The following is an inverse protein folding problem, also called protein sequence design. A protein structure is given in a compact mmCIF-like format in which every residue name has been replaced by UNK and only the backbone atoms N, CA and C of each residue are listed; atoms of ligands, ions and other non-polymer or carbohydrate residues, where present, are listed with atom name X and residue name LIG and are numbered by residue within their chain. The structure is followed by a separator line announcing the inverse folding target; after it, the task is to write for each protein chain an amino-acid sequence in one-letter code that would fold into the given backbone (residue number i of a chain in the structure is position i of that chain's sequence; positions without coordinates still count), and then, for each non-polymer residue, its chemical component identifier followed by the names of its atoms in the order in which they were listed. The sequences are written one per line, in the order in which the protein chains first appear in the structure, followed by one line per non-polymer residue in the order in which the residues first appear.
data_IF_621713265350
#
_entry.id   IF_621713265350
#
_cell.length_a   1.000
_cell.length_b   1.000
_cell.length_c   1.000
_cell.angle_alpha   90.00
_cell.angle_beta   90.00
_cell.angle_gamma   90.00
#
_symmetry.space_group_name_H-M   'P 1'
#
loop_
_entity.id
_entity.type
_entity.pdbx_description
1 polymer ?
#
# COMPACT_ATOMS: atom_id res chain seq x y z
N UNK A 1 14.44 33.51 -38.17
CA UNK A 1 14.85 33.86 -36.95
C UNK A 1 15.25 33.01 -36.50
N UNK A 2 16.68 32.53 -35.96
CA UNK A 2 16.85 31.46 -35.30
C UNK A 2 17.44 31.65 -33.76
N UNK A 3 16.85 30.82 -33.23
CA UNK A 3 16.65 30.62 -31.22
C UNK A 3 18.45 30.59 -31.20
N UNK A 4 18.88 31.31 -29.98
CA UNK A 4 20.40 30.91 -29.69
C UNK A 4 20.75 29.82 -28.79
N UNK A 5 21.53 28.87 -29.10
CA UNK A 5 22.54 27.67 -28.90
C UNK A 5 22.71 26.77 -27.76
N UNK A 6 22.75 27.91 -26.69
CA UNK A 6 23.09 27.89 -25.12
C UNK A 6 22.47 28.20 -24.23
N UNK A 7 21.50 26.81 -24.06
CA UNK A 7 20.59 26.13 -22.80
C UNK A 7 21.36 24.80 -22.89
N UNK A 8 21.95 24.13 -22.12
CA UNK A 8 21.73 22.79 -21.88
C UNK A 8 20.47 22.54 -21.68
N UNK A 9 20.16 20.95 -22.10
CA UNK A 9 18.38 20.89 -22.33
C UNK A 9 18.25 20.00 -20.49
N UNK A 10 17.37 21.09 -19.71
CA UNK A 10 17.43 20.65 -18.84
C UNK A 10 16.21 19.47 -18.62
N UNK A 11 16.01 18.51 -19.56
CA UNK A 11 15.54 17.66 -20.18
C UNK A 11 16.34 16.27 -19.23
N UNK A 12 17.24 16.02 -19.05
CA UNK A 12 18.73 15.42 -18.20
C UNK A 12 18.57 15.56 -16.61
N UNK A 13 17.46 16.45 -16.27
CA UNK A 13 17.22 16.60 -14.47
C UNK A 13 16.21 16.33 -14.04
N UNK A 14 15.35 16.12 -15.06
CA UNK A 14 14.03 15.13 -14.78
C UNK A 14 14.33 13.70 -15.18
N UNK A 15 15.05 13.27 -15.57
CA UNK A 15 15.28 11.75 -15.66
C UNK A 15 16.06 11.16 -14.85
N UNK A 16 16.92 11.77 -13.84
CA UNK A 16 17.57 11.80 -12.74
C UNK A 16 17.23 11.08 -11.24
N UNK A 17 15.65 10.09 -11.72
CA UNK A 17 15.71 9.17 -10.17
C UNK A 17 16.60 7.81 -10.07
N UNK A 18 17.54 8.03 -9.04
CA UNK A 18 18.38 6.62 -8.69
C UNK A 18 17.35 5.63 -7.97
N UNK A 19 16.68 5.15 -8.76
CA UNK A 19 16.55 3.56 -8.64
C UNK A 19 17.73 3.08 -7.22
N UNK A 20 17.73 3.16 -6.02
CA UNK A 20 18.62 2.23 -4.91
C UNK A 20 17.98 0.79 -5.58
N UNK A 21 18.71 0.15 -6.16
CA UNK A 21 19.59 -1.26 -6.31
C UNK A 21 20.24 -1.23 -5.47
N UNK A 22 20.00 -2.10 -3.75
CA UNK A 22 21.36 -2.41 -3.41
C UNK A 22 20.83 -4.02 -2.52
N UNK A 23 22.00 -4.70 -3.07
CA UNK A 23 21.97 -5.98 -2.82
C UNK A 23 21.74 -6.59 -1.54
N UNK A 24 21.34 -8.13 -1.97
CA UNK A 24 21.45 -9.12 -0.53
C UNK A 24 22.58 -9.40 -0.19
N UNK A 25 22.90 -8.73 1.11
CA UNK A 25 23.74 -9.45 2.26
C UNK A 25 23.15 -9.05 3.59
N UNK A 26 22.96 -9.81 4.54
CA UNK A 26 23.31 -10.06 6.09
C UNK A 26 23.37 -8.69 6.74
N UNK A 27 21.94 -8.74 7.79
CA UNK A 27 22.42 -8.01 9.34
C UNK A 27 21.50 -8.82 10.11
N UNK A 28 21.76 -9.88 11.27
CA UNK A 28 21.64 -10.30 12.25
C UNK A 28 20.94 -9.11 13.56
N UNK A 29 19.86 -8.92 14.03
CA UNK A 29 19.20 -8.45 15.14
C UNK A 29 18.16 -8.16 15.56
N UNK A 30 17.27 -8.98 16.13
CA UNK A 30 16.38 -8.33 17.77
C UNK A 30 14.81 -8.17 17.00
N UNK A 31 13.92 -9.47 16.84
CA UNK A 31 12.38 -9.96 17.06
C UNK A 31 11.74 -9.18 18.38
N UNK A 32 11.02 -8.54 18.81
CA UNK A 32 9.65 -9.19 18.24
C UNK A 32 8.47 -8.09 18.34
N UNK A 33 8.02 -8.10 17.45
CA UNK A 33 6.33 -7.60 17.15
C UNK A 33 5.40 -9.11 17.15
N UNK A 34 4.75 -8.55 18.76
CA UNK A 34 3.68 -9.70 18.93
C UNK A 34 2.26 -9.28 18.01
N UNK A 35 2.18 -10.64 16.96
CA UNK A 35 0.81 -10.43 16.60
C UNK A 35 0.14 -10.81 17.43
N UNK A 36 -0.99 -9.76 17.81
CA UNK A 36 -2.36 -10.34 18.37
C UNK A 36 -3.18 -10.86 17.47
N UNK A 37 -3.59 -11.77 16.86
CA UNK A 37 -3.86 -12.95 15.87
C UNK A 37 -3.80 -14.26 16.04
N UNK A 38 -3.78 -15.08 17.29
CA UNK A 38 -3.87 -15.87 17.26
C UNK A 38 -4.38 -16.49 18.34
N UNK A 39 -5.56 -16.61 18.99
CA UNK A 39 -6.50 -16.48 20.11
C UNK A 39 -7.68 -16.96 20.07
N UNK A 40 -7.80 -17.57 19.65
CA UNK A 40 -9.14 -18.88 19.59
C UNK A 40 -9.28 -20.09 19.11
N UNK A 41 -8.39 -20.57 19.67
CA UNK A 41 -8.51 -22.23 19.85
C UNK A 41 -8.75 -22.44 21.12
N UNK A 42 -9.94 -22.70 21.69
CA UNK A 42 -10.37 -23.36 22.85
C UNK A 42 -10.58 -24.78 22.31
N UNK A 43 -9.29 -25.39 23.19
CA UNK A 43 -9.80 -27.00 24.36
C UNK A 43 -10.76 -27.55 23.54
N UNK A 44 -10.14 -28.38 23.04
CA UNK A 44 -10.53 -30.58 23.58
C UNK A 44 -9.84 -31.61 23.61
N UNK A 45 -9.53 -31.10 24.78
CA UNK A 45 -8.52 -32.28 25.45
C UNK A 45 -9.85 -33.37 25.33
N UNK A 46 -9.86 -34.40 24.33
CA UNK A 46 -10.26 -35.85 24.35
C UNK A 46 -9.08 -37.04 24.64
N UNK A 47 -9.81 -37.79 25.49
CA UNK A 47 -8.89 -38.50 26.69
C UNK A 47 -8.69 -40.32 25.24
N UNK A 48 -7.86 -40.36 25.02
CA UNK A 48 -7.39 -41.19 24.19
C UNK A 48 -7.52 -42.45 25.44
N UNK A 49 -8.84 -43.28 25.19
CA UNK A 49 -9.40 -44.09 25.85
C UNK A 49 -9.07 -45.54 24.94
N UNK A 50 -8.03 -46.48 25.02
CA UNK A 50 -7.71 -47.62 24.25
C UNK A 50 -9.12 -48.57 23.88
N UNK A 51 -8.59 -48.71 22.68
CA UNK A 51 -9.87 -50.43 22.82
C UNK A 51 -9.02 -51.42 22.69
N UNK A 52 -9.00 -52.00 23.74
CA UNK A 52 -8.78 -53.54 23.86
C UNK A 52 -9.73 -54.43 22.82
N UNK A 53 -8.78 -54.76 21.88
CA UNK A 53 -9.47 -55.81 21.07
C UNK A 53 -9.52 -57.08 21.62
N UNK A 54 -10.64 -57.58 22.06
CA UNK A 54 -10.85 -59.13 21.91
C UNK A 54 -10.47 -59.62 20.52
N UNK A 55 -9.67 -60.79 20.98
CA UNK A 55 -9.87 -61.42 19.90
C UNK A 55 -10.87 -62.06 19.18
N UNK A 56 -11.44 -61.94 17.65
CA UNK A 56 -12.33 -62.72 17.55
C UNK A 56 -11.47 -64.38 16.88
N UNK A 57 -11.81 -64.92 18.11
CA UNK A 57 -12.06 -66.49 17.59
C UNK A 57 -13.05 -67.06 16.20
N UNK A 58 -11.95 -67.52 15.84
CA UNK A 58 -12.44 -68.21 14.28
C UNK A 58 -13.13 -69.18 15.35
N UNK A 59 -14.73 -68.94 15.69
CA UNK A 59 -15.42 -69.98 16.05
C UNK A 59 -15.90 -70.68 14.92
N UNK A 60 -15.75 -71.73 14.41
CA UNK A 60 -16.52 -72.70 13.51
C UNK A 60 -18.75 -72.42 13.77
N UNK A 61 -18.79 -71.83 13.26
CA UNK A 61 -20.47 -71.33 13.25
C UNK A 61 -21.31 -71.85 12.05
N UNK A 62 -21.50 -73.48 12.76
CA UNK A 62 -23.04 -73.59 12.43
C UNK A 62 -23.94 -73.47 13.04
N UNK A 63 -24.11 -71.81 13.48
CA UNK A 63 -24.82 -71.50 14.77
C UNK A 63 -25.98 -70.54 13.29
N UNK A 64 -27.26 -70.97 13.35
CA UNK A 64 -28.46 -70.42 12.64
C UNK A 64 -28.35 -69.27 12.56
N UNK A 65 -28.15 -68.33 11.40
CA UNK A 65 -29.18 -66.88 11.00
C UNK A 65 -30.14 -67.35 11.23
N UNK A 66 -31.16 -66.07 11.51
CA UNK A 66 -32.50 -66.26 11.67
C UNK A 66 -33.21 -65.95 10.41
N UNK A 67 -34.11 -66.63 9.93
CA UNK A 67 -34.85 -66.87 8.80
C UNK A 67 -35.78 -65.10 8.69
N UNK A 68 -35.66 -63.99 9.66
CA UNK A 68 -35.98 -63.17 9.27
C UNK A 68 -35.74 -62.18 8.39
N UNK A 69 -36.34 -60.95 8.11
CA UNK A 69 -36.16 -60.52 7.37
C UNK A 69 -34.77 -59.29 8.30
N UNK A 70 -33.69 -59.25 7.01
CA UNK A 70 -32.53 -58.30 7.27
C UNK A 70 -32.76 -56.65 6.91
N UNK A 71 -32.81 -55.80 7.86
CA UNK A 71 -32.63 -54.63 7.58
C UNK A 71 -31.46 -53.70 7.91
N UNK A 72 -31.16 -52.92 6.65
CA UNK A 72 -30.06 -52.20 6.83
C UNK A 72 -29.88 -50.94 5.82
N UNK A 73 -29.06 -50.18 6.73
CA UNK A 73 -28.79 -48.27 5.75
C UNK A 73 -27.94 -48.72 4.90
N UNK A 74 -27.72 -48.27 3.97
CA UNK A 74 -26.63 -47.55 2.98
C UNK A 74 -27.23 -46.29 2.49
N UNK A 75 -25.52 -45.97 3.06
CA UNK A 75 -25.43 -44.30 2.39
C UNK A 75 -24.50 -44.67 1.28
N UNK A 76 -24.42 -43.48 0.26
CA UNK A 76 -23.44 -43.22 -0.72
C UNK A 76 -22.30 -42.23 -0.29
N UNK A 77 -21.16 -42.67 -0.28
CA UNK A 77 -19.70 -41.99 0.11
C UNK A 77 -19.75 -40.40 0.11
N UNK A 78 -20.06 -39.85 -1.38
CA UNK A 78 -20.10 -39.12 -2.21
C UNK A 78 -20.67 -38.02 -1.90
N UNK A 79 -22.44 -38.47 -1.00
CA UNK A 79 -23.37 -38.28 -0.73
C UNK A 79 -23.23 -37.84 1.08
N UNK A 80 -22.62 -37.10 2.24
CA UNK A 80 -22.99 -37.29 2.96
C UNK A 80 -24.11 -37.38 3.55
N UNK A 81 -25.12 -36.04 3.06
CA UNK A 81 -26.01 -35.26 3.38
C UNK A 81 -27.39 -36.19 2.65
N UNK A 82 -27.22 -36.83 1.88
CA UNK A 82 -28.38 -37.72 1.35
C UNK A 82 -28.78 -38.47 2.04
N UNK A 83 -30.04 -38.54 2.59
CA UNK A 83 -30.60 -39.65 3.28
C UNK A 83 -30.40 -41.10 3.18
N UNK A 84 -30.28 -41.98 3.97
CA UNK A 84 -29.68 -43.19 3.81
C UNK A 84 -30.64 -44.24 2.85
N UNK A 85 -30.59 -45.12 1.82
CA UNK A 85 -31.54 -46.14 1.57
C UNK A 85 -32.05 -46.90 2.24
N UNK A 86 -32.79 -48.02 2.55
CA UNK A 86 -33.09 -48.79 3.29
C UNK A 86 -32.70 -49.82 2.34
N UNK A 87 -32.20 -51.15 2.92
CA UNK A 87 -31.59 -52.32 1.99
C UNK A 87 -32.76 -53.38 3.06
N UNK A 88 -33.49 -53.90 2.14
CA UNK A 88 -34.14 -55.41 2.76
C UNK A 88 -33.63 -56.48 1.98
N UNK A 89 -32.87 -57.71 3.37
CA UNK A 89 -32.71 -58.64 2.83
C UNK A 89 -33.92 -59.49 3.15
N UNK A 90 -34.03 -61.22 2.69
CA UNK A 90 -34.62 -62.13 3.23
C UNK A 90 -33.91 -63.01 4.14
N UNK A 91 -32.67 -62.56 4.37
CA UNK A 91 -32.00 -62.67 5.85
C UNK A 91 -30.65 -62.02 6.46
N UNK A 92 -30.27 -62.25 7.50
CA UNK A 92 -29.26 -61.81 7.30
C UNK A 92 -27.90 -62.49 6.72
N UNK A 93 -28.08 -63.72 6.36
CA UNK A 93 -27.03 -64.80 5.52
C UNK A 93 -26.86 -64.13 3.88
N UNK A 94 -28.41 -63.87 3.56
CA UNK A 94 -28.21 -63.27 2.10
C UNK A 94 -27.72 -61.43 2.27
N UNK A 95 -27.67 -60.92 3.45
CA UNK A 95 -27.07 -59.69 3.22
C UNK A 95 -25.38 -59.83 3.51
N UNK A 96 -24.60 -61.04 4.27
CA UNK A 96 -23.51 -60.80 4.02
C UNK A 96 -22.63 -61.38 2.70
N UNK A 97 -23.38 -62.13 1.83
CA UNK A 97 -23.48 -62.84 0.78
C UNK A 97 -23.74 -61.89 -0.71
N UNK A 98 -24.68 -61.12 -0.33
CA UNK A 98 -24.45 -59.96 -0.95
C UNK A 98 -23.71 -59.03 -1.22
N UNK A 99 -23.24 -59.02 0.62
CA UNK A 99 -21.96 -57.88 0.67
C UNK A 99 -20.64 -58.51 0.09
N UNK A 100 -20.43 -59.55 0.20
CA UNK A 100 -18.94 -60.29 -0.31
C UNK A 100 -19.10 -59.81 -1.85
N UNK A 101 -19.88 -60.12 -2.46
CA UNK A 101 -19.68 -59.93 -3.74
C UNK A 101 -19.74 -58.13 -4.30
N UNK A 102 -20.42 -57.58 -3.28
CA UNK A 102 -20.14 -55.94 -3.13
C UNK A 102 -18.81 -55.30 -2.85
N UNK A 103 -18.19 -56.35 -2.13
CA UNK A 103 -17.11 -55.99 -1.87
C UNK A 103 -15.99 -56.51 -2.94
N UNK A 104 -16.09 -56.91 -3.46
CA UNK A 104 -15.33 -57.88 -4.66
C UNK A 104 -15.76 -57.23 -6.26
N UNK A 105 -16.65 -56.03 -6.09
CA UNK A 105 -17.21 -55.58 -7.74
C UNK A 105 -16.62 -53.99 -7.10
N UNK A 106 -16.53 -53.62 -6.31
CA UNK A 106 -16.57 -52.22 -5.72
C UNK A 106 -15.16 -52.19 -4.02
N UNK A 107 -14.40 -52.20 -4.38
CA UNK A 107 -13.16 -52.24 -2.79
C UNK A 107 -13.58 -51.32 -2.36
N UNK A 108 -14.11 -50.24 -2.73
CA UNK A 108 -13.94 -48.35 -1.96
C UNK A 108 -14.64 -48.68 -0.92
N UNK A 109 -16.06 -49.81 -1.37
CA UNK A 109 -16.98 -49.87 -0.27
C UNK A 109 -16.92 -50.35 0.98
N UNK A 110 -17.15 -49.55 2.38
CA UNK A 110 -17.10 -49.84 3.42
C UNK A 110 -18.17 -50.10 4.36
N UNK A 111 -17.93 -51.52 5.54
CA UNK A 111 -19.34 -52.16 6.52
C UNK A 111 -18.72 -51.40 7.38
N UNK A 112 -19.66 -50.14 8.03
CA UNK A 112 -19.05 -49.84 9.42
C UNK A 112 -19.83 -50.72 10.55
N UNK A 113 -21.03 -51.41 10.35
CA UNK A 113 -21.17 -52.10 11.41
C UNK A 113 -22.55 -53.05 10.63
N UNK A 114 -23.47 -53.74 11.33
CA UNK A 114 -24.13 -55.03 10.96
C UNK A 114 -25.16 -54.53 9.75
N UNK A 115 -25.69 -53.56 9.95
CA UNK A 115 -26.99 -52.96 9.49
C UNK A 115 -26.18 -51.34 8.77
N UNK A 116 -25.18 -50.79 8.60
CA UNK A 116 -24.57 -50.08 7.97
C UNK A 116 -23.44 -50.36 7.07
N UNK A 117 -24.01 -49.64 5.44
CA UNK A 117 -22.95 -49.94 4.49
C UNK A 117 -22.94 -48.67 3.65
N UNK A 118 -21.55 -48.56 3.68
CA UNK A 118 -20.86 -47.09 3.03
C UNK A 118 -20.76 -47.45 1.60
N UNK A 119 -21.45 -47.06 0.58
CA UNK A 119 -21.13 -47.46 -0.87
C UNK A 119 -20.40 -46.46 -1.64
N UNK A 120 -19.47 -46.75 -2.40
CA UNK A 120 -18.89 -45.60 -3.34
C UNK A 120 -19.10 -46.24 -4.75
N UNK A 121 -19.79 -44.98 -5.15
CA UNK A 121 -19.93 -45.17 -7.04
C UNK A 121 -21.32 -44.43 -7.24
N UNK A 122 -21.12 -43.78 -8.46
CA UNK A 122 -22.21 -42.14 -8.98
C UNK A 122 -23.64 -43.19 -8.69
N UNK A 123 -23.58 -44.79 -9.13
CA UNK A 123 -24.85 -45.30 -9.57
C UNK A 123 -24.55 -46.49 -9.42
N UNK A 124 -25.20 -46.40 -8.05
CA UNK A 124 -25.30 -48.14 -6.93
C UNK A 124 -26.79 -48.48 -7.29
N UNK A 125 -27.28 -48.09 -7.85
CA UNK A 125 -28.69 -48.26 -7.29
C UNK A 125 -29.31 -49.16 -9.09
N UNK A 126 -28.79 -48.53 -9.77
CA UNK A 126 -28.33 -49.28 -11.70
C UNK A 126 -27.95 -50.51 -11.85
N UNK A 127 -26.58 -50.17 -10.98
CA UNK A 127 -25.25 -50.93 -12.04
C UNK A 127 -25.60 -52.20 -10.91
N UNK A 128 -25.91 -52.42 -9.91
CA UNK A 128 -25.63 -53.26 -8.94
C UNK A 128 -27.08 -54.61 -9.16
N UNK A 129 -28.28 -53.74 -9.17
CA UNK A 129 -29.29 -54.62 -9.67
C UNK A 129 -29.06 -55.34 -11.55
N UNK A 130 -28.69 -54.39 -12.35
CA UNK A 130 -28.63 -54.72 -13.51
C UNK A 130 -27.29 -55.63 -13.84
N UNK A 131 -26.65 -56.06 -12.77
CA UNK A 131 -25.15 -56.44 -12.64
C UNK A 131 -25.43 -58.21 -12.93
N UNK A 132 -24.92 -59.23 -14.01
CA UNK A 132 -25.71 -60.93 -13.99
C UNK A 132 -24.62 -61.34 -12.53
N UNK A 133 -23.91 -61.10 -12.56
CA UNK A 133 -23.15 -61.32 -10.58
C UNK A 133 -24.15 -61.58 -9.39
N UNK A 134 -25.45 -60.68 -10.42
CA UNK A 134 -26.03 -60.48 -8.68
C UNK A 134 -27.65 -61.04 -8.83
N UNK A 135 -28.03 -61.80 -9.96
CA UNK A 135 -28.93 -62.38 -10.35
C UNK A 135 -29.67 -63.31 -9.54
N UNK A 136 -28.52 -64.68 -8.72
CA UNK A 136 -29.04 -65.22 -7.78
C UNK A 136 -29.39 -64.83 -6.58
N UNK A 137 -29.33 -63.27 -6.31
CA UNK A 137 -29.56 -62.52 -4.93
C UNK A 137 -30.53 -61.43 -5.56
N UNK A 138 -31.00 -61.37 -6.47
CA UNK A 138 -32.00 -59.91 -7.11
C UNK A 138 -33.57 -60.14 -6.64
N UNK A 139 -33.86 -61.36 -6.11
CA UNK A 139 -34.92 -61.96 -5.65
C UNK A 139 -35.09 -61.97 -4.17
N UNK A 140 -33.94 -61.79 -3.52
CA UNK A 140 -33.61 -62.19 -2.19
C UNK A 140 -33.29 -60.33 -1.68
N UNK A 141 -33.72 -59.48 -2.03
CA UNK A 141 -33.64 -57.92 -1.62
C UNK A 141 -33.70 -57.32 -2.38
N UNK A 142 -34.33 -56.21 -1.67
CA UNK A 142 -34.86 -55.01 -2.43
C UNK A 142 -34.18 -53.61 -2.24
N UNK A 143 -34.30 -52.86 -2.11
CA UNK A 143 -34.23 -51.18 -1.91
C UNK A 143 -35.03 -50.25 -1.58
N UNK A 144 -35.63 -49.30 -0.70
CA UNK A 144 -36.51 -48.64 -0.71
C UNK A 144 -35.51 -47.03 -0.49
N UNK A 145 -35.92 -46.34 -1.91
CA UNK A 145 -35.44 -44.77 -1.78
C UNK A 145 -35.82 -44.30 -0.58
N UNK A 146 -35.67 -43.24 0.12
CA UNK A 146 -35.70 -42.07 1.19
C UNK A 146 -36.28 -41.66 0.28
N UNK A 147 -37.71 -41.56 0.36
CA UNK A 147 -39.13 -41.24 -0.40
C UNK A 147 -39.70 -40.94 0.95
N UNK A 148 -39.39 -40.18 2.07
CA UNK A 148 -40.30 -39.29 2.39
C UNK A 148 -40.94 -39.88 4.37
N UNK A 149 -39.99 -41.20 4.21
CA UNK A 149 -40.62 -41.49 5.21
C UNK A 149 -38.73 -42.15 5.90
N UNK A 150 -38.06 -41.25 6.71
CA UNK A 150 -36.77 -41.86 7.46
C UNK A 150 -37.59 -43.00 8.25
N UNK A 151 -38.11 -44.37 7.62
CA UNK A 151 -38.41 -45.41 8.39
C UNK A 151 -37.05 -46.20 9.73
N UNK A 152 -37.53 -46.02 10.23
CA UNK A 152 -36.05 -46.53 11.66
C UNK A 152 -36.48 -48.08 11.50
N UNK A 153 -35.67 -48.03 10.98
CA UNK A 153 -35.21 -49.82 11.04
C UNK A 153 -35.00 -50.62 12.17
N UNK A 154 -35.96 -51.30 12.76
CA UNK A 154 -35.68 -52.61 13.90
C UNK A 154 -33.97 -52.72 14.11
N UNK A 155 -33.45 -52.02 15.48
CA UNK A 155 -32.12 -52.70 15.80
C UNK A 155 -31.83 -53.98 15.87
N UNK A 156 -30.50 -54.83 14.84
CA UNK A 156 -30.65 -56.30 14.85
C UNK A 156 -29.39 -56.31 14.33
N UNK A 157 -29.01 -57.62 15.63
CA UNK A 157 -27.71 -58.18 15.98
C UNK A 157 -27.72 -58.96 14.14
N UNK A 158 -26.12 -59.20 14.05
CA UNK A 158 -25.30 -59.97 12.91
C UNK A 158 -25.94 -61.01 12.03
N UNK A 159 -27.07 -61.14 13.65
CA UNK A 159 -28.27 -62.69 12.74
C UNK A 159 -29.23 -62.37 12.16
N UNK A 160 -29.77 -61.02 12.65
CA UNK A 160 -30.92 -60.63 12.48
C UNK A 160 -31.80 -60.47 13.64
N UNK A 161 -31.52 -60.91 14.46
CA UNK A 161 -32.40 -60.90 15.43
C UNK A 161 -32.59 -59.39 16.19
N UNK A 162 -33.61 -59.02 16.51
CA UNK A 162 -33.69 -57.75 17.09
C UNK A 162 -33.16 -57.85 18.74
N UNK A 163 -32.50 -56.69 18.77
CA UNK A 163 -32.09 -56.11 20.10
C UNK A 163 -33.20 -55.47 21.11
N UNK A 164 -33.41 -56.44 22.07
CA UNK A 164 -34.28 -56.08 22.78
C UNK A 164 -33.13 -55.16 24.13
N UNK A 165 -33.47 -53.74 23.64
CA UNK A 165 -32.84 -52.75 24.56
C UNK A 165 -34.37 -52.72 25.58
N UNK A 166 -33.83 -53.35 26.91
CA UNK A 166 -34.38 -52.68 28.58
C UNK A 166 -34.35 -51.30 29.04
N UNK A 167 -35.25 -50.50 28.96
CA UNK A 167 -34.58 -49.56 29.27
C UNK A 167 -35.08 -49.18 31.03
N UNK A 168 -34.10 -49.54 31.65
CA UNK A 168 -34.32 -49.15 33.25
C UNK A 168 -34.16 -47.77 33.06
N UNK A 169 -35.57 -46.46 32.62
CA UNK A 169 -35.71 -45.14 33.04
C UNK A 169 -35.60 -45.11 34.22
N UNK A 170 -34.31 -44.56 35.08
CA UNK A 170 -34.36 -43.70 36.49
C UNK A 170 -34.69 -42.06 36.13
N UNK A 171 -35.87 -41.94 36.80
CA UNK A 171 -36.71 -40.17 36.63
C UNK A 171 -35.88 -39.48 37.50
N UNK A 172 -35.32 -39.72 38.74
CA UNK A 172 -34.35 -38.79 39.15
C UNK A 172 -32.79 -38.51 38.40
N UNK A 173 -32.12 -39.42 38.03
CA UNK A 173 -31.19 -38.96 37.09
C UNK A 173 -31.46 -37.82 35.89
N UNK A 174 -32.77 -38.14 35.35
CA UNK A 174 -33.17 -36.88 34.30
C UNK A 174 -33.02 -35.85 35.56
N UNK A 175 -33.87 -35.54 36.51
CA UNK A 175 -34.05 -34.72 37.28
C UNK A 175 -32.97 -33.89 37.55
N UNK A 176 -31.77 -34.37 37.95
CA UNK A 176 -30.51 -34.11 38.57
C UNK A 176 -29.64 -33.70 36.86
N UNK A 177 -29.79 -34.10 36.38
CA UNK A 177 -29.46 -34.13 34.76
C UNK A 177 -29.98 -32.47 33.86
N UNK A 178 -31.59 -32.36 34.08
CA UNK A 178 -32.01 -31.01 34.13
C UNK A 178 -31.00 -29.64 34.73
N UNK A 179 -31.59 -29.99 36.27
CA UNK A 179 -31.26 -29.01 36.73
C UNK A 179 -29.62 -28.39 36.51
N UNK A 180 -28.58 -29.61 36.45
CA UNK A 180 -27.12 -29.08 35.71
C UNK A 180 -27.49 -28.77 34.08
N UNK A 181 -28.21 -28.68 33.43
CA UNK A 181 -28.72 -27.96 32.04
C UNK A 181 -28.75 -26.55 32.38
N UNK A 182 -30.10 -26.71 33.17
CA UNK A 182 -30.24 -25.03 33.76
C UNK A 182 -29.49 -24.04 34.35
N UNK A 183 -28.42 -24.62 34.93
CA UNK A 183 -26.97 -24.10 35.32
C UNK A 183 -26.00 -23.58 34.26
N UNK A 184 -25.81 -24.87 33.24
CA UNK A 184 -25.15 -24.74 32.11
C UNK A 184 -25.50 -23.22 31.16
N UNK A 185 -26.80 -23.59 31.04
CA UNK A 185 -27.62 -22.40 30.33
C UNK A 185 -27.76 -20.79 30.54
N UNK A 186 -27.76 -21.37 32.21
CA UNK A 186 -27.11 -19.83 32.91
C UNK A 186 -26.00 -19.91 32.77
N UNK A 187 -25.12 -19.76 32.72
CA UNK A 187 -23.68 -19.75 32.98
C UNK A 187 -23.32 -19.41 31.38
N UNK A 188 -23.69 -20.36 30.24
CA UNK A 188 -23.80 -19.83 28.58
C UNK A 188 -24.32 -18.61 28.54
N UNK A 189 -25.77 -18.30 29.25
CA UNK A 189 -26.30 -17.09 28.69
C UNK A 189 -25.63 -15.77 29.41
N UNK A 190 -24.63 -15.87 30.31
CA UNK A 190 -23.78 -14.72 31.55
C UNK A 190 -22.71 -14.81 30.32
N UNK A 191 -21.70 -15.19 29.75
CA UNK A 191 -21.25 -15.32 28.75
C UNK A 191 -20.91 -15.22 27.38
N UNK A 192 -22.37 -15.35 27.19
CA UNK A 192 -22.75 -14.47 25.56
C UNK A 192 -22.97 -13.33 26.31
N UNK A 193 -23.51 -12.87 27.40
CA UNK A 193 -23.46 -11.85 27.15
C UNK A 193 -22.28 -10.47 27.27
N UNK A 194 -21.45 -10.77 28.30
CA UNK A 194 -19.80 -10.95 28.28
C UNK A 194 -19.22 -10.66 27.11
N UNK A 195 -19.08 -11.70 26.30
CA UNK A 195 -18.55 -11.62 24.70
C UNK A 195 -19.62 -10.87 23.93
N UNK A 196 -20.93 -10.68 23.77
CA UNK A 196 -21.86 -9.70 23.29
C UNK A 196 -20.93 -8.18 23.44
N UNK A 197 -20.71 -8.08 25.22
CA UNK A 197 -20.40 -6.89 25.58
C UNK A 197 -18.87 -6.19 24.88
N UNK A 198 -18.36 -7.07 25.06
CA UNK A 198 -16.41 -7.07 24.25
C UNK A 198 -16.54 -6.69 22.99
N UNK A 199 -17.68 -7.74 22.66
CA UNK A 199 -17.42 -7.52 21.00
C UNK A 199 -18.27 -6.25 20.63
N UNK A 200 -19.12 -5.30 21.15
CA UNK A 200 -19.93 -4.26 21.04
C UNK A 200 -18.64 -3.16 21.38
N UNK A 201 -18.34 -3.67 22.62
CA UNK A 201 -17.07 -2.48 22.79
C UNK A 201 -15.54 -2.42 21.79
N UNK A 202 -15.58 -3.60 20.79
CA UNK A 202 -14.39 -3.45 20.47
C UNK A 202 -14.90 -3.02 19.05
N UNK A 203 -16.07 -3.15 18.58
CA UNK A 203 -16.79 -2.46 17.33
C UNK A 203 -16.56 -0.65 17.70
N UNK A 204 -17.08 -0.48 18.72
CA UNK A 204 -16.82 0.62 18.96
C UNK A 204 -15.78 1.23 18.85
N UNK A 205 -14.49 0.96 19.60
CA UNK A 205 -13.29 0.82 19.28
C UNK A 205 -12.80 1.16 17.58
N UNK A 206 -13.07 0.21 17.18
CA UNK A 206 -12.96 0.13 15.57
C UNK A 206 -13.14 1.29 14.86
N UNK A 207 -14.40 1.58 15.41
CA UNK A 207 -15.26 2.88 14.90
C UNK A 207 -14.64 4.52 15.27
N UNK A 208 -13.96 4.55 16.50
CA UNK A 208 -13.23 5.83 16.79
C UNK A 208 -12.04 5.37 15.99
N UNK A 209 -11.40 4.59 16.02
CA UNK A 209 -10.15 4.91 15.17
C UNK A 209 -10.19 4.60 13.60
N UNK A 210 -11.28 4.32 13.11
CA UNK A 210 -11.67 5.04 12.10
C UNK A 210 -12.21 6.26 11.51
N UNK A 211 -12.70 6.74 11.94
CA UNK A 211 -13.12 8.50 12.85
C UNK A 211 -11.59 9.09 12.86
N UNK A 212 -10.90 8.75 13.57
CA UNK A 212 -9.94 9.31 14.14
C UNK A 212 -8.64 9.18 12.87
N UNK A 213 -8.76 8.25 11.94
CA UNK A 213 -7.78 7.77 10.84
C UNK A 213 -8.30 8.36 9.57
N UNK A 214 -9.68 8.68 9.34
CA UNK A 214 -10.29 9.76 8.49
C UNK A 214 -9.91 10.89 8.61
N UNK A 215 -9.53 11.73 9.86
CA UNK A 215 -9.53 12.87 10.24
C UNK A 215 -7.95 13.26 10.03
N UNK A 216 -7.13 12.16 10.04
CA UNK A 216 -5.60 12.47 9.86
C UNK A 216 -5.41 12.04 8.51
N UNK A 217 -6.23 11.72 7.74
CA UNK A 217 -5.94 11.31 6.22
C UNK A 217 -6.72 12.65 5.34
N UNK A 218 -7.75 13.27 6.39
CA UNK A 218 -8.17 15.08 5.57
C UNK A 218 -6.75 15.84 5.88
N UNK A 219 -6.57 15.66 7.45
CA UNK A 219 -5.31 16.60 7.52
C UNK A 219 -3.68 16.44 6.99
N UNK A 220 -4.02 15.11 6.49
CA UNK A 220 -2.66 15.04 5.43
C UNK A 220 -3.01 15.58 4.28
N UNK A 221 -3.90 15.68 3.33
CA UNK A 221 -4.61 16.39 2.36
C UNK A 221 -5.02 17.44 2.15
N UNK A 222 -4.89 18.07 3.19
CA UNK A 222 -5.01 19.85 3.17
C UNK A 222 -3.43 20.15 3.00
N UNK A 223 -2.78 19.56 3.89
CA UNK A 223 -1.29 19.35 4.07
C UNK A 223 -0.70 19.64 2.64
N UNK A 224 -1.02 18.88 2.01
CA UNK A 224 -0.62 18.32 0.78
C UNK A 224 -1.06 19.56 -0.34
N UNK A 225 -2.17 19.61 -0.39
CA UNK A 225 -2.44 20.77 -1.10
C UNK A 225 -1.65 22.55 -0.90
N UNK A 226 -2.17 22.86 0.48
CA UNK A 226 -0.97 23.56 0.93
C UNK A 226 0.92 23.50 0.48
N UNK A 227 1.12 22.31 0.37
CA UNK A 227 2.12 22.42 0.26
C UNK A 227 2.34 22.54 -1.45
N UNK A 228 1.80 21.97 -2.58
CA UNK A 228 1.30 21.77 -3.93
C UNK A 228 1.07 23.65 -3.98
N UNK A 229 0.35 24.51 -3.45
CA UNK A 229 0.26 26.25 -3.45
C UNK A 229 1.61 26.72 -3.31
N UNK A 230 2.38 26.32 -2.36
CA UNK A 230 3.95 26.91 -1.95
C UNK A 230 4.93 26.58 -2.79
N UNK A 231 4.80 25.23 -3.96
CA UNK A 231 5.72 24.75 -4.71
C UNK A 231 5.16 25.64 -5.76
N UNK A 232 3.96 25.95 -6.72
CA UNK A 232 3.18 26.65 -7.46
C UNK A 232 3.88 28.32 -7.58
N UNK A 233 3.94 28.77 -5.94
CA UNK A 233 4.11 30.20 -5.99
C UNK A 233 5.39 30.17 -5.99
N UNK A 234 6.39 29.51 -5.54
CA UNK A 234 8.08 29.40 -5.43
C UNK A 234 8.42 29.34 -7.41
N UNK A 235 7.36 28.41 -7.57
CA UNK A 235 8.29 28.32 -9.18
C UNK A 235 7.51 29.28 -9.80
N UNK A 236 6.55 30.24 -9.92
CA UNK A 236 6.01 31.71 -10.39
C UNK A 236 6.93 32.36 -9.91
N UNK A 237 7.76 32.84 -8.72
CA UNK A 237 8.45 33.70 -8.35
C UNK A 237 9.85 33.63 -9.16
N UNK A 238 10.58 32.19 -8.90
CA UNK A 238 11.53 31.97 -9.93
C UNK A 238 11.34 32.47 -11.70
N UNK A 239 9.97 32.53 -12.10
CA UNK A 239 9.63 32.75 -13.62
C UNK A 239 9.63 34.11 -13.24
N UNK A 240 9.26 34.87 -12.21
CA UNK A 240 9.21 36.17 -12.39
C UNK A 240 11.02 37.15 -12.35
N UNK A 241 11.75 36.34 -11.51
CA UNK A 241 12.67 36.63 -11.64
C UNK A 241 13.40 36.48 -12.34
N UNK A 242 13.65 35.07 -13.92
CA UNK A 242 14.43 34.60 -14.85
C UNK A 242 14.17 36.23 -15.61
N UNK A 243 12.49 36.22 -15.91
CA UNK A 243 12.04 37.28 -17.15
C UNK A 243 12.66 38.81 -16.44
N UNK A 244 12.33 38.80 -15.34
CA UNK A 244 13.27 40.33 -14.86
C UNK A 244 14.81 40.03 -14.78
N UNK A 245 15.36 39.71 -14.65
CA UNK A 245 16.74 38.86 -15.08
C UNK A 245 16.70 39.28 -16.48
N UNK A 246 16.17 39.01 -17.89
CA UNK A 246 16.37 38.55 -18.58
C UNK A 246 16.13 40.36 -19.31
N UNK A 247 15.10 41.07 -18.37
CA UNK A 247 14.92 42.34 -19.08
C UNK A 247 16.09 43.62 -19.00
N UNK A 248 16.84 42.74 -17.39
CA UNK A 248 17.89 43.98 -17.21
C UNK A 248 18.94 43.32 -18.28
N UNK A 249 19.20 42.52 -18.67
CA UNK A 249 20.31 42.11 -19.20
C UNK A 249 19.72 42.55 -20.92
N UNK A 250 18.76 43.18 -21.16
CA UNK A 250 18.62 43.21 -22.17
C UNK A 250 18.74 45.08 -22.38
N UNK A 251 18.52 45.82 -21.00
CA UNK A 251 18.48 46.90 -20.98
C UNK A 251 20.44 47.36 -20.94
N UNK A 252 21.16 46.28 -19.87
CA UNK A 252 22.20 46.73 -19.81
C UNK A 252 23.01 46.34 -21.41
N UNK A 253 22.71 45.43 -22.46
CA UNK A 253 22.67 45.33 -23.97
C UNK A 253 22.86 46.72 -24.36
N UNK A 254 21.60 47.15 -24.43
CA UNK A 254 20.93 48.45 -25.08
C UNK A 254 22.30 49.55 -24.60
N UNK A 255 22.38 49.71 -23.26
CA UNK A 255 23.21 51.00 -22.63
C UNK A 255 24.58 50.60 -23.36
N UNK A 256 25.23 48.94 -23.31
CA UNK A 256 26.61 49.06 -23.69
C UNK A 256 26.49 49.24 -25.62
N UNK A 257 25.33 48.94 -26.00
CA UNK A 257 25.48 49.54 -27.64
C UNK A 257 25.63 50.79 -27.33
N UNK A 258 24.51 51.73 -26.79
CA UNK A 258 24.82 53.03 -27.26
C UNK A 258 25.93 53.91 -26.47
N UNK A 259 26.75 53.32 -25.33
CA UNK A 259 28.03 53.90 -24.96
C UNK A 259 28.61 53.26 -26.15
N UNK A 260 29.00 51.96 -26.82
CA UNK A 260 30.19 51.74 -28.08
C UNK A 260 29.45 52.64 -29.24
N UNK A 261 28.34 53.35 -29.45
CA UNK A 261 28.29 54.22 -30.17
C UNK A 261 28.80 55.61 -30.31
N UNK A 262 28.69 55.89 -28.74
CA UNK A 262 29.19 57.03 -28.69
C UNK A 262 30.78 57.68 -28.55
N UNK A 263 31.31 56.13 -27.72
CA UNK A 263 32.69 56.21 -28.35
C UNK A 263 33.54 56.16 -29.73
N UNK A 264 32.21 55.50 -30.25
CA UNK A 264 32.80 55.54 -32.03
C UNK A 264 32.76 57.03 -32.00
N UNK A 265 31.77 57.46 -32.17
CA UNK A 265 31.55 59.30 -32.52
C UNK A 265 32.66 59.94 -31.83
N UNK A 266 33.06 59.95 -30.80
CA UNK A 266 33.78 60.43 -30.01
C UNK A 266 35.26 60.57 -30.75
N UNK A 267 35.83 59.30 -30.98
CA UNK A 267 36.82 58.83 -31.75
C UNK A 267 37.04 59.43 -33.72
N UNK A 268 35.75 59.36 -33.56
CA UNK A 268 35.60 59.95 -35.04
C UNK A 268 36.01 61.79 -35.44
N UNK A 269 35.26 62.34 -33.84
CA UNK A 269 35.65 63.83 -33.75
C UNK A 269 36.80 63.63 -33.59
N UNK A 270 37.60 63.01 -32.82
CA UNK A 270 38.62 62.98 -32.72
C UNK A 270 40.24 63.44 -33.60
N UNK A 271 39.70 62.23 -34.53
CA UNK A 271 40.05 61.52 -35.69
C UNK A 271 40.39 62.79 -36.86
N UNK A 272 38.80 63.55 -36.50
CA UNK A 272 38.48 64.58 -37.65
C UNK A 272 38.93 66.11 -37.30
N UNK A 273 39.52 66.72 -35.70
CA UNK A 273 39.83 67.41 -35.50
C UNK A 273 41.38 67.48 -35.45
N UNK A 274 42.01 65.88 -35.27
CA UNK A 274 43.86 65.32 -36.00
C UNK A 274 44.02 65.89 -37.24
N UNK A 275 42.83 65.92 -37.84
CA UNK A 275 43.26 66.34 -39.13
C UNK A 275 43.16 67.24 -39.82
N UNK A 276 41.85 68.30 -39.15
CA UNK A 276 41.98 69.93 -39.41
C UNK A 276 43.02 70.40 -38.53
N UNK A 277 43.98 70.17 -37.65
CA UNK A 277 44.91 70.57 -36.93
C UNK A 277 45.85 70.38 -37.82
N UNK A 278 46.45 69.06 -38.66
CA UNK A 278 47.15 69.03 -39.42
C UNK A 278 47.31 69.41 -40.73
N UNK A 279 46.18 70.21 -41.61
CA UNK A 279 45.59 70.68 -42.36
C UNK A 279 45.92 72.70 -42.15
N UNK A 280 45.75 72.85 -40.84
CA UNK A 280 45.66 74.15 -40.54
C UNK A 280 47.42 74.45 -40.42
N UNK A 281 48.55 73.45 -39.46
CA UNK A 281 49.60 73.70 -39.33
C UNK A 281 50.30 73.63 -40.66
N UNK A 282 49.78 73.06 -41.61
CA UNK A 282 49.98 73.16 -42.81
C UNK A 282 49.90 73.91 -44.13
N UNK A 283 48.62 74.67 -43.40
CA UNK A 283 48.53 76.25 -44.36
C UNK A 283 49.40 77.20 -43.70
N UNK A 284 49.74 77.37 -42.19
CA UNK A 284 50.46 77.99 -41.79
C UNK A 284 51.82 78.23 -41.64
N UNK A 285 52.77 76.36 -42.15
CA UNK A 285 53.83 76.53 -43.08
C UNK A 285 53.67 77.04 -44.02
N UNK A 286 52.88 76.93 -44.96
CA UNK A 286 52.44 77.77 -46.09
C UNK A 286 52.90 79.37 -46.05
N UNK A 287 51.82 79.47 -45.12
CA UNK A 287 51.86 81.05 -45.01
C UNK A 287 53.18 81.52 -44.61
N UNK A 288 53.71 80.43 -43.87
CA UNK A 288 55.17 80.78 -43.13
C UNK A 288 56.26 80.78 -44.33
N UNK A 289 55.78 80.00 -45.10
CA UNK A 289 57.11 79.93 -46.13
C UNK A 289 57.07 81.25 -47.37
N UNK A 290 55.51 81.31 -47.53
CA UNK A 290 55.34 82.43 -48.10
C UNK A 290 55.70 83.73 -47.67
N UNK A 291 55.55 83.99 -46.07
CA UNK A 291 56.21 85.14 -45.38
C UNK A 291 57.71 85.00 -45.03
N UNK A 292 58.68 83.91 -45.41
CA UNK A 292 59.82 84.19 -45.11
C UNK A 292 60.56 84.11 -46.63
N UNK A 293 59.54 83.59 -47.53
CA UNK A 293 60.20 84.43 -49.27
C UNK A 293 60.11 85.98 -49.15
N UNK A 294 59.15 86.28 -48.61
CA UNK A 294 58.85 87.94 -48.08
C UNK A 294 59.65 88.16 -47.28
N UNK A 295 60.22 87.79 -46.39
CA UNK A 295 60.97 88.00 -45.17
C UNK A 295 62.60 88.35 -45.63
N UNK A 296 62.85 87.53 -46.14
CA UNK A 296 64.06 87.60 -46.89
C UNK A 296 64.37 88.88 -47.48
N UNK A 297 63.19 89.34 -48.05
CA UNK A 297 63.30 91.02 -49.11
C UNK A 297 63.33 92.40 -47.78
N UNK A 298 62.94 91.72 -46.40
CA UNK A 298 62.57 92.88 -45.38
C UNK A 298 63.00 92.54 -44.27
N UNK A 299 64.41 92.35 -43.65
CA UNK A 299 64.79 92.56 -42.44
C UNK A 299 66.25 92.87 -42.59
N UNK A 300 66.77 93.72 -42.38
CA UNK A 300 67.60 94.69 -41.48
C UNK A 300 66.84 95.17 -40.30
N UNK A 301 67.00 95.28 -39.43
CA UNK A 301 66.45 96.26 -38.65
C UNK A 301 65.76 95.56 -37.03
N UNK A 302 66.26 95.16 -35.85
CA UNK A 302 66.16 95.93 -34.49
C UNK A 302 64.68 94.70 -33.48
N UNK A 303 65.73 94.24 -32.96
CA UNK A 303 65.55 94.53 -31.41
C UNK A 303 64.13 94.18 -30.59
N UNK A 304 64.21 93.68 -29.49
CA UNK A 304 63.24 93.86 -27.70
C UNK A 304 62.00 93.19 -27.89
N UNK A 305 62.16 92.08 -27.14
CA UNK A 305 61.30 92.24 -25.64
C UNK A 305 59.62 91.73 -25.65
N UNK A 306 59.73 90.78 -24.62
CA UNK A 306 58.09 90.62 -24.63
C UNK A 306 57.85 88.98 -23.96
N UNK A 307 58.05 88.72 -22.63
CA UNK A 307 56.85 87.74 -21.79
C UNK A 307 55.99 87.23 -22.49
N UNK A 308 55.46 86.22 -21.92
CA UNK A 308 54.62 85.30 -21.93
C UNK A 308 54.11 84.14 -21.32
N UNK A 309 52.98 83.67 -20.32
CA UNK A 309 53.27 82.57 -19.20
C UNK A 309 53.20 80.91 -19.93
N UNK A 310 53.48 80.47 -19.65
CA UNK A 310 53.06 78.89 -19.80
C UNK A 310 52.59 78.57 -18.48
N UNK A 311 51.01 78.68 -19.06
CA UNK A 311 49.62 78.21 -18.29
C UNK A 311 49.77 76.91 -17.99
N UNK A 312 49.79 76.02 -17.23
CA UNK A 312 49.22 74.93 -16.79
C UNK A 312 47.92 74.70 -17.11
N UNK A 313 47.35 73.86 -18.19
CA UNK A 313 46.02 73.26 -18.50
C UNK A 313 46.10 71.68 -18.04
N UNK A 314 46.34 70.99 -16.68
CA UNK A 314 45.87 69.80 -16.38
C UNK A 314 44.57 69.69 -16.19
N UNK A 315 43.53 69.60 -16.57
CA UNK A 315 42.00 69.42 -16.30
C UNK A 315 42.10 67.96 -15.76
N UNK A 316 42.47 67.59 -14.33
CA UNK A 316 42.36 66.22 -13.82
C UNK A 316 40.74 66.25 -13.45
N UNK A 317 39.92 65.70 -14.70
CA UNK A 317 38.61 65.48 -14.09
C UNK A 317 38.30 64.34 -13.52
N UNK A 318 38.80 64.64 -12.05
CA UNK A 318 38.24 63.51 -11.21
C UNK A 318 36.50 63.29 -10.73
N UNK A 319 36.10 62.28 -11.23
CA UNK A 319 34.50 61.82 -10.83
C UNK A 319 34.07 62.50 -9.54
N UNK A 320 33.34 62.65 -8.92
CA UNK A 320 32.95 63.02 -7.96
C UNK A 320 32.48 62.09 -7.13
N UNK A 321 33.43 61.92 -5.64
CA UNK A 321 33.11 60.44 -4.83
C UNK A 321 31.23 60.36 -4.63
N UNK A 322 30.66 59.10 -4.91
CA UNK A 322 29.72 58.39 -5.00
C UNK A 322 29.51 57.94 -2.99
N UNK A 323 28.70 58.93 -2.80
CA UNK A 323 27.70 58.53 -1.24
C UNK A 323 27.46 57.20 -1.13
N UNK A 324 28.22 56.46 -1.21
CA UNK A 324 27.92 54.97 -0.37
C UNK A 324 27.61 55.25 1.18
N UNK A 325 26.09 55.87 1.41
CA UNK A 325 25.20 55.70 2.63
C UNK A 325 24.14 54.45 2.35
N UNK A 326 23.87 53.60 1.69
CA UNK A 326 22.99 52.53 2.32
C UNK A 326 23.82 51.57 3.73
N UNK A 327 23.21 51.66 4.45
CA UNK A 327 23.15 50.72 5.34
C UNK A 327 22.77 49.70 5.33
N UNK A 328 23.36 49.03 4.62
CA UNK A 328 22.71 47.46 4.19
C UNK A 328 22.69 46.88 5.64
N UNK A 329 21.47 46.66 6.04
CA UNK A 329 20.64 46.64 7.50
C UNK A 329 20.96 45.07 7.06
N UNK A 330 21.95 44.44 8.07
CA UNK A 330 22.08 42.80 7.86
C UNK A 330 20.92 42.13 8.49
N UNK A 331 20.58 41.51 8.09
CA UNK A 331 19.79 40.39 8.38
C UNK A 331 20.59 39.33 8.85
N UNK A 332 20.63 39.55 10.62
CA UNK A 332 21.10 38.66 10.80
C UNK A 332 20.19 37.33 10.92
N UNK A 333 20.64 36.20 10.03
CA UNK A 333 19.48 34.84 10.14
C UNK A 333 20.56 34.31 11.55
N UNK A 334 19.87 34.63 12.51
CA UNK A 334 19.89 33.47 13.63
C UNK A 334 20.37 32.44 13.13
N UNK A 335 20.85 31.51 13.01
CA UNK A 335 20.54 29.82 12.61
C UNK A 335 20.34 29.07 14.53
N UNK A 336 19.00 29.38 14.79
CA UNK A 336 18.71 28.75 15.98
C UNK A 336 18.78 26.87 15.52
N UNK A 337 20.17 26.85 15.60
CA UNK A 337 20.93 25.47 15.53
C UNK A 337 20.41 24.92 16.55
N UNK A 338 19.08 23.89 16.94
CA UNK A 338 18.44 23.39 18.00
C UNK A 338 17.56 22.52 17.53
N UNK A 339 17.53 20.99 17.34
CA UNK A 339 16.20 20.62 17.30
C UNK A 339 15.57 19.61 18.04
N UNK A 340 15.53 20.74 19.38
CA UNK A 340 14.83 19.86 20.73
C UNK A 340 13.92 21.03 21.55
N UNK A 341 12.54 21.33 21.01
CA UNK A 341 11.59 21.31 22.07
C UNK A 341 10.18 21.20 21.38
N UNK A 342 9.59 20.21 21.76
CA UNK A 342 8.54 19.65 21.83
C UNK A 342 7.49 21.09 21.78
N UNK A 343 6.39 21.18 20.86
CA UNK A 343 5.44 22.79 21.43
C UNK A 343 4.63 22.15 22.49
N UNK A 344 4.69 22.94 23.19
CA UNK A 344 4.04 23.14 24.84
C UNK A 344 2.97 23.37 24.41
N UNK A 345 1.63 22.74 24.37
CA UNK A 345 -0.10 23.17 24.35
C UNK A 345 -0.04 24.14 25.18
N UNK A 346 -0.18 25.17 24.96
CA UNK A 346 -0.91 26.58 25.39
C UNK A 346 -2.55 25.89 25.38
N UNK A 347 -3.29 25.22 26.45
CA UNK A 347 -4.29 25.08 26.48
C UNK A 347 -4.66 26.52 27.30
N UNK A 348 -5.52 27.36 26.39
CA UNK A 348 -6.35 28.47 27.08
C UNK A 348 -7.66 27.63 27.38
N UNK A 349 -7.32 27.03 29.10
CA UNK A 349 -8.59 27.42 29.86
C UNK A 349 -9.97 28.03 29.74
N UNK A 350 -10.45 27.93 28.46
CA UNK A 350 -11.72 28.64 28.25
C UNK A 350 -12.95 28.33 29.50
N UNK A 351 -13.20 29.36 30.51
CA UNK A 351 -13.63 29.05 31.34
C UNK A 351 -14.98 29.43 31.16
N UNK A 352 -16.09 28.38 32.04
CA UNK A 352 -17.58 29.09 31.65
C UNK A 352 -18.24 30.36 32.26
N UNK A 353 -18.99 31.07 31.63
CA UNK A 353 -20.29 31.68 31.67
C UNK A 353 -20.80 31.39 33.11
N UNK A 354 -20.33 32.12 34.34
CA UNK A 354 -21.28 31.90 35.72
C UNK A 354 -22.91 32.82 35.03
N UNK A 355 -23.82 32.10 34.74
CA UNK A 355 -25.23 32.78 34.75
C UNK A 355 -25.87 33.25 36.60
N UNK A 356 -26.18 34.19 36.49
CA UNK A 356 -27.49 34.30 37.31
C UNK A 356 -28.70 34.28 37.16
#
# INVERSE_FOLDING_TARGET
MARPKSMPDFSYLLASTPSPLLPEKERPRKKPSISLAAGLIMAAESPKSIPNTPQRAQQNHKGGYSDNLFYAYAQKSDYAQSPPYILTFSSASVADQWWDLVKQEYPESTREGPQLFILKGDDMQEQIQDNPKFYDLRNKWFYTPPEGSSGVIPLQDYKGNPEKQEPAFNLSSLTGTLEKMNIMISENTTQIKALSVAQSGGLQRMQEINESNSTQIKALADSQEKLQSLMDQNASHYIALSNSAFSNQEQVKGVLETNAGQIKALADGQSKLASTCAEMMKSISKVGEGLSQLGSSLSSGSDAGGSSAFSSIGNRISPPPRKLNKRIKGVWYEYDASPQSSPRTSMMLETPPKSP
#
